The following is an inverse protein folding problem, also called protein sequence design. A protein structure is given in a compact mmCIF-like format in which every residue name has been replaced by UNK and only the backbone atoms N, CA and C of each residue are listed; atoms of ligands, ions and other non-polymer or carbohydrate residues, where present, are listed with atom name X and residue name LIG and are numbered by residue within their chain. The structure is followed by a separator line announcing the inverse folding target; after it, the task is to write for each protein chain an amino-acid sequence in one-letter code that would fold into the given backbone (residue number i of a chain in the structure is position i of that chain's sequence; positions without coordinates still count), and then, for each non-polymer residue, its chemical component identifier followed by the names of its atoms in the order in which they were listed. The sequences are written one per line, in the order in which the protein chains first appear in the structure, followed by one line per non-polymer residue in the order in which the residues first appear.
data_IF_393259989123
#
_entry.id   IF_393259989123
#
_cell.length_a   1.000
_cell.length_b   1.000
_cell.length_c   1.000
_cell.angle_alpha   90.00
_cell.angle_beta   90.00
_cell.angle_gamma   90.00
#
_symmetry.space_group_name_H-M   'P 1'
#
loop_
_entity.id
_entity.type
_entity.pdbx_description
1 polymer ?
#
# COMPACT_ATOMS: atom_id res chain seq x y z
N UNK A 1 -28.09 -6.33 -11.47
CA UNK A 1 -27.57 -6.65 -12.43
C UNK A 1 -26.22 -7.08 -12.56
N UNK A 2 -26.02 -8.37 -12.55
CA UNK A 2 -24.94 -9.16 -13.18
C UNK A 2 -25.38 -9.34 -14.89
N UNK A 3 -26.17 -8.83 -15.30
CA UNK A 3 -25.99 -8.43 -17.11
C UNK A 3 -25.46 -6.72 -17.48
N UNK A 4 -25.48 -6.12 -16.50
CA UNK A 4 -24.11 -5.19 -16.84
C UNK A 4 -22.90 -5.56 -16.65
N UNK A 5 -22.60 -6.30 -16.11
CA UNK A 5 -21.31 -7.24 -16.02
C UNK A 5 -20.65 -7.56 -17.40
N UNK A 6 -20.47 -7.27 -18.09
CA UNK A 6 -20.60 -7.40 -19.36
C UNK A 6 -19.66 -8.23 -19.87
N UNK A 7 -18.79 -8.64 -20.98
CA UNK A 7 -18.13 -9.08 -21.51
C UNK A 7 -16.98 -7.98 -20.99
N UNK A 8 -16.62 -6.68 -21.46
CA UNK A 8 -16.11 -5.95 -21.06
C UNK A 8 -15.72 -5.27 -19.92
N UNK A 9 -16.55 -5.68 -18.67
CA UNK A 9 -16.33 -5.41 -17.34
C UNK A 9 -15.52 -6.74 -16.98
N UNK A 10 -15.76 -7.75 -17.59
CA UNK A 10 -15.23 -9.29 -17.30
C UNK A 10 -13.46 -9.09 -17.40
N UNK A 11 -13.57 -8.69 -19.04
CA UNK A 11 -12.51 -8.09 -19.60
C UNK A 11 -11.46 -7.16 -18.49
N UNK A 12 -12.34 -6.47 -18.25
CA UNK A 12 -11.70 -5.01 -17.53
C UNK A 12 -10.65 -5.84 -15.86
N UNK A 13 -11.96 -6.45 -15.65
CA UNK A 13 -11.94 -7.24 -14.12
C UNK A 13 -10.62 -8.36 -14.29
N UNK A 14 -10.39 -8.93 -14.95
CA UNK A 14 -9.25 -9.34 -15.39
C UNK A 14 -7.92 -8.94 -15.74
N UNK A 15 -8.05 -8.04 -16.51
CA UNK A 15 -6.78 -6.82 -16.28
C UNK A 15 -6.46 -6.38 -15.24
N UNK A 16 -7.58 -5.85 -14.74
CA UNK A 16 -7.26 -5.14 -13.36
C UNK A 16 -6.97 -6.16 -11.78
N UNK A 17 -7.54 -7.52 -11.75
CA UNK A 17 -6.64 -8.55 -10.51
C UNK A 17 -5.44 -8.60 -11.49
N UNK A 18 -5.05 -8.81 -12.84
CA UNK A 18 -3.45 -8.60 -12.81
C UNK A 18 -2.76 -7.74 -12.32
N UNK A 19 -3.37 -6.45 -12.74
CA UNK A 19 -2.36 -5.44 -12.21
C UNK A 19 -2.51 -4.94 -10.75
N UNK A 20 -3.57 -5.56 -9.91
CA UNK A 20 -3.90 -5.38 -8.71
C UNK A 20 -3.01 -5.90 -7.87
N UNK A 21 -2.66 -7.36 -8.19
CA UNK A 21 -1.88 -8.26 -7.72
C UNK A 21 -0.80 -8.07 -7.97
N UNK A 22 0.11 -7.40 -8.99
CA UNK A 22 1.57 -6.92 -8.77
C UNK A 22 1.36 -5.51 -7.86
N UNK A 23 0.75 -4.62 -8.22
CA UNK A 23 0.81 -3.61 -7.45
C UNK A 23 0.37 -3.70 -5.79
N UNK A 24 -0.43 -4.51 -5.49
CA UNK A 24 -0.37 -4.99 -4.27
C UNK A 24 0.57 -5.85 -3.43
N UNK A 25 1.31 -6.24 -3.87
CA UNK A 25 2.10 -7.00 -3.66
C UNK A 25 3.38 -6.44 -3.60
N UNK A 26 3.79 -5.55 -4.77
CA UNK A 26 4.82 -4.32 -4.50
C UNK A 26 4.30 -3.19 -2.96
N UNK A 27 3.29 -2.92 -3.15
CA UNK A 27 2.91 -1.99 -2.00
C UNK A 27 2.96 -2.83 -0.64
N UNK A 28 2.62 -4.15 -0.51
CA UNK A 28 2.72 -4.92 0.85
C UNK A 28 4.09 -5.03 1.07
N UNK A 29 5.32 -5.44 0.08
CA UNK A 29 6.10 -5.13 0.66
C UNK A 29 7.16 -4.81 0.90
N UNK A 30 6.71 -2.89 0.29
CA UNK A 30 7.25 -1.71 0.42
C UNK A 30 6.90 -1.04 1.84
N UNK A 31 5.82 -1.98 2.44
CA UNK A 31 5.33 -1.80 3.74
C UNK A 31 6.11 -2.23 4.82
N UNK A 32 6.03 -3.32 4.23
CA UNK A 32 7.01 -4.37 5.30
C UNK A 32 8.40 -3.76 5.59
N UNK A 33 8.81 -3.15 4.72
CA UNK A 33 10.25 -2.51 4.87
C UNK A 33 10.12 -1.40 5.34
N UNK A 34 8.90 -0.26 5.32
CA UNK A 34 8.78 0.72 5.68
C UNK A 34 8.71 0.46 7.30
N UNK A 35 7.91 -1.00 7.90
CA UNK A 35 7.82 -0.85 9.22
C UNK A 35 9.45 -1.01 9.59
N UNK A 36 10.46 -2.26 9.07
CA UNK A 36 11.18 -2.18 9.90
C UNK A 36 12.18 -0.79 9.37
N UNK A 37 12.01 -0.11 8.88
CA UNK A 37 12.34 0.93 8.93
C UNK A 37 11.80 1.66 10.24
N UNK A 38 10.97 1.52 9.98
CA UNK A 38 10.60 2.52 11.45
C UNK A 38 10.74 1.73 12.90
N UNK A 39 11.41 0.89 13.21
CA UNK A 39 11.55 0.15 14.09
C UNK A 39 13.44 0.52 13.94
N UNK A 40 13.33 0.47 13.36
CA UNK A 40 14.74 0.95 13.47
C UNK A 40 15.37 2.63 13.55
N UNK A 41 14.15 3.23 13.38
CA UNK A 41 13.89 5.00 13.90
C UNK A 41 13.98 4.82 14.98
N UNK A 42 13.16 3.93 15.90
CA UNK A 42 12.83 4.27 17.32
C UNK A 42 14.17 4.05 18.19
N UNK A 43 14.81 3.01 17.84
CA UNK A 43 16.22 2.78 18.26
C UNK A 43 17.25 3.58 18.14
N UNK A 44 16.79 4.78 17.62
CA UNK A 44 17.88 5.86 17.63
C UNK A 44 17.98 6.76 18.72
N UNK A 45 18.99 6.91 19.24
CA UNK A 45 18.86 8.20 20.55
C UNK A 45 19.36 9.28 20.47
N UNK A 46 20.10 9.69 19.38
CA UNK A 46 19.92 11.31 19.26
C UNK A 46 18.94 11.69 18.70
N UNK A 47 18.76 13.46 19.32
CA UNK A 47 17.76 13.90 17.72
C UNK A 47 18.12 14.30 16.61
N UNK A 48 19.87 14.68 16.22
CA UNK A 48 19.57 14.52 15.25
C UNK A 48 19.67 13.70 14.06
N UNK A 49 20.05 12.40 14.69
CA UNK A 49 19.45 11.13 14.18
C UNK A 49 18.70 10.67 14.13
N UNK A 50 17.71 10.92 14.97
CA UNK A 50 16.02 10.81 14.54
C UNK A 50 15.55 11.83 13.84
N UNK A 51 15.86 13.18 13.88
CA UNK A 51 15.13 13.80 13.11
C UNK A 51 15.61 13.57 11.58
N UNK A 52 16.72 13.34 10.99
CA UNK A 52 17.54 12.86 10.10
C UNK A 52 16.52 11.17 9.27
N UNK A 53 16.47 10.69 10.49
CA UNK A 53 15.85 9.42 9.82
C UNK A 53 14.07 9.36 9.78
N UNK A 54 13.40 10.73 10.50
CA UNK A 54 12.47 10.25 10.34
C UNK A 54 12.21 11.33 8.71
N UNK A 55 12.89 11.81 8.23
CA UNK A 55 12.77 12.23 6.89
C UNK A 55 13.34 11.70 5.67
N UNK A 56 14.03 10.85 6.04
CA UNK A 56 14.65 9.54 5.22
C UNK A 56 13.32 8.78 4.70
N UNK A 57 12.50 8.66 6.05
CA UNK A 57 11.32 7.42 6.21
C UNK A 57 10.21 8.44 5.56
N UNK A 58 10.12 9.60 5.77
CA UNK A 58 9.27 10.44 5.09
C UNK A 58 9.40 10.48 3.69
N UNK A 59 10.44 10.67 3.11
CA UNK A 59 10.54 10.48 2.13
C UNK A 59 10.57 8.93 1.31
N UNK A 60 10.95 8.13 1.56
CA UNK A 60 10.80 6.64 1.35
C UNK A 60 8.94 6.46 1.20
N UNK A 61 8.25 6.92 2.56
CA UNK A 61 7.10 6.46 2.12
C UNK A 61 6.31 7.34 0.77
N UNK A 62 6.85 8.58 0.66
CA UNK A 62 6.23 9.72 -0.08
C UNK A 62 6.72 8.70 -1.21
N UNK A 63 7.61 8.32 -1.91
CA UNK A 63 8.05 7.33 -2.69
C UNK A 63 7.13 6.23 -2.88
N UNK A 64 6.86 5.92 -1.97
CA UNK A 64 5.63 4.67 -2.04
C UNK A 64 4.50 4.91 -2.64
N UNK A 65 3.88 6.26 -1.87
CA UNK A 65 2.73 6.79 -2.33
C UNK A 65 2.58 7.56 -3.75
N UNK A 66 3.38 7.71 -4.12
CA UNK A 66 3.70 8.11 -5.51
C UNK A 66 3.49 7.03 -6.48
N UNK A 67 4.43 5.55 -6.31
CA UNK A 67 3.53 4.64 -6.82
C UNK A 67 2.43 3.87 -6.61
N UNK A 68 1.76 4.28 -5.65
CA UNK A 68 0.27 3.74 -5.96
C UNK A 68 -0.45 4.60 -6.30
N UNK A 69 0.19 5.77 -6.55
CA UNK A 69 -0.90 6.76 -7.57
C UNK A 69 -1.03 6.56 -8.96
N UNK A 70 0.33 6.29 -9.36
CA UNK A 70 0.57 5.32 -10.72
C UNK A 70 -0.60 4.40 -10.92
N UNK A 71 -0.40 3.30 -9.57
CA UNK A 71 -1.27 2.13 -9.84
C UNK A 71 -2.79 2.85 -10.05
N UNK A 72 -3.16 3.64 -9.66
CA UNK A 72 -4.61 4.13 -9.20
C UNK A 72 -4.57 4.65 -10.54
N UNK A 73 -3.75 5.25 -11.18
CA UNK A 73 -3.87 5.78 -12.63
C UNK A 73 -4.53 4.09 -14.14
N UNK A 74 -3.85 3.31 -13.47
CA UNK A 74 -4.00 2.74 -14.25
C UNK A 74 -5.27 1.31 -14.09
N UNK A 75 -5.22 1.46 -12.43
CA UNK A 75 -6.75 0.24 -12.31
C UNK A 75 -7.71 0.85 -12.22
N UNK A 76 -7.81 2.23 -11.49
CA UNK A 76 -8.89 3.08 -11.63
C UNK A 76 -8.41 4.25 -10.18
N UNK A 77 -8.91 5.36 -9.89
CA UNK A 77 -9.14 6.17 -8.63
C UNK A 77 -9.71 5.54 -7.60
N UNK A 78 -10.15 5.04 -7.77
CA UNK A 78 -11.03 4.58 -6.37
C UNK A 78 -10.90 3.41 -5.98
N UNK A 79 -9.53 2.54 -6.40
CA UNK A 79 -9.45 0.95 -6.30
C UNK A 79 -8.39 1.05 -5.07
N UNK A 80 -7.95 2.05 -4.46
CA UNK A 80 -6.76 2.39 -3.49
C UNK A 80 -7.20 2.74 -2.54
N UNK A 81 -8.13 3.83 -2.79
CA UNK A 81 -8.49 4.97 -2.32
C UNK A 81 -8.44 4.27 0.18
N UNK A 82 -8.52 3.70 0.17
CA UNK A 82 -8.31 3.53 1.90
C UNK A 82 -7.18 2.98 2.30
N UNK A 83 -6.50 2.34 1.33
CA UNK A 83 -4.77 2.31 1.49
C UNK A 83 -4.20 3.33 1.36
N UNK A 84 -4.76 4.33 0.05
CA UNK A 84 -3.87 5.57 -0.11
C UNK A 84 -4.14 6.40 1.65
N UNK A 85 -5.59 6.85 2.07
CA UNK A 85 -5.53 7.33 2.77
C UNK A 85 -5.10 6.95 3.81
N UNK A 86 -4.58 5.15 4.65
CA UNK A 86 -4.01 5.12 5.31
C UNK A 86 -2.39 5.70 4.96
N UNK A 87 -2.08 5.25 4.20
CA UNK A 87 -0.58 5.44 3.65
C UNK A 87 -0.33 7.31 4.14
N UNK A 88 -1.24 8.21 3.73
CA UNK A 88 -0.82 9.37 3.83
C UNK A 88 -1.13 9.52 5.76
N UNK A 89 -1.94 9.23 6.21
CA UNK A 89 -2.11 8.63 7.86
C UNK A 89 -0.63 8.55 8.55
N UNK A 90 0.09 7.10 7.70
CA UNK A 90 1.29 6.96 8.23
C UNK A 90 2.48 8.12 8.04
N UNK A 91 2.25 8.53 7.51
CA UNK A 91 3.55 9.77 6.83
C UNK A 91 2.91 10.63 8.05
N UNK A 92 2.12 11.46 8.28
CA UNK A 92 1.43 12.31 8.96
C UNK A 92 2.20 11.95 10.53
N UNK A 93 1.73 10.91 11.43
CA UNK A 93 2.32 10.11 12.29
C UNK A 93 3.62 9.62 12.69
N UNK A 94 4.44 9.80 11.47
CA UNK A 94 5.93 9.38 11.18
C UNK A 94 6.50 11.45 11.59
N UNK A 95 5.80 11.63 11.17
CA UNK A 95 6.51 13.73 10.63
C UNK A 95 6.34 14.21 12.34
N UNK A 96 5.43 13.52 13.22
CA UNK A 96 4.53 14.33 14.72
C UNK A 96 5.64 13.41 15.69
N UNK A 97 6.70 12.07 15.16
CA UNK A 97 6.91 11.65 16.06
C UNK A 97 6.21 10.91 16.93
N UNK A 98 4.82 10.63 16.56
CA UNK A 98 3.36 9.60 16.94
C UNK A 98 4.01 7.82 16.32
N UNK A 99 5.51 7.47 16.42
CA UNK A 99 5.99 5.76 16.51
C UNK A 99 4.83 4.76 16.53
N UNK A 100 4.38 4.76 17.88
CA UNK A 100 3.50 3.66 18.11
C UNK A 100 2.17 3.37 17.16
N UNK A 101 1.34 5.00 17.31
CA UNK A 101 0.28 4.67 16.07
C UNK A 101 0.53 4.87 14.72
N UNK A 102 2.13 5.39 14.35
CA UNK A 102 2.18 4.55 13.19
C UNK A 102 2.50 3.55 12.80
N UNK A 103 3.04 3.07 13.43
CA UNK A 103 3.47 1.40 13.50
C UNK A 103 2.06 0.46 13.63
N UNK A 104 0.50 1.03 14.22
CA UNK A 104 -0.38 0.89 13.85
C UNK A 104 -1.17 0.59 12.69
N UNK A 105 -0.47 1.91 11.94
CA UNK A 105 -1.13 2.79 10.86
C UNK A 105 -0.57 1.57 9.82
N UNK A 106 0.69 1.30 10.34
CA UNK A 106 1.39 0.03 8.71
C UNK A 106 0.57 -0.91 9.22
N UNK A 107 0.52 -1.38 10.23
CA UNK A 107 -0.20 -2.87 9.77
C UNK A 107 -1.79 -2.91 9.17
N UNK A 108 -2.49 -1.94 9.33
CA UNK A 108 -3.28 -1.76 8.91
C UNK A 108 -3.42 -1.58 7.44
N UNK A 109 -2.07 -0.82 6.62
CA UNK A 109 -1.86 -0.57 5.77
C UNK A 109 -1.62 -1.95 4.72
N UNK A 110 -0.99 -2.63 5.86
CA UNK A 110 -0.24 -3.55 5.13
C UNK A 110 -1.61 -5.00 5.28
N UNK A 111 -2.87 -4.76 6.13
CA UNK A 111 -3.87 -5.96 6.18
C UNK A 111 -4.58 -5.36 4.99
N UNK A 112 -4.92 -3.94 4.33
CA UNK A 112 -5.55 -3.61 2.89
C UNK A 112 -5.00 -3.87 1.74
N UNK A 113 -3.60 -4.11 1.97
CA UNK A 113 -2.43 -4.24 0.53
C UNK A 113 -2.75 -5.93 0.55
N UNK A 114 -2.75 -6.53 1.74
CA UNK A 114 -2.69 -8.48 1.47
C UNK A 114 -4.37 -8.38 0.88
N UNK A 115 -5.52 -8.14 1.86
CA UNK A 115 -6.51 -8.24 1.36
C UNK A 115 -7.01 -8.42 0.09
N UNK A 116 -6.34 -6.67 -0.88
CA UNK A 116 -6.62 -6.67 -2.08
C UNK A 116 -5.51 -7.66 -2.96
N UNK A 117 -3.93 -8.33 -2.22
CA UNK A 117 -3.62 -9.49 -3.45
C UNK A 117 -4.17 -10.51 -3.80
N UNK A 118 -5.09 -11.13 -1.85
CA UNK A 118 -5.56 -11.88 -1.76
C UNK A 118 -6.73 -12.81 -2.68
N UNK A 119 -7.44 -10.95 -2.83
CA UNK A 119 -8.64 -11.00 -3.44
C UNK A 119 -8.37 -11.47 -5.21
N UNK A 120 -7.35 -10.49 -5.49
CA UNK A 120 -6.79 -10.32 -7.05
C UNK A 120 -6.55 -12.14 -7.40
N UNK A 121 -5.35 -12.54 -6.43
CA UNK A 121 -5.11 -14.00 -6.86
C UNK A 121 -6.61 -15.01 -6.99
N UNK A 122 -6.82 -14.77 -5.67
CA UNK A 122 -8.19 -15.65 -6.11
C UNK A 122 -8.94 -15.44 -7.25
N UNK A 123 -9.27 -14.65 -7.64
CA UNK A 123 -9.86 -13.94 -9.28
C UNK A 123 -9.00 -15.31 -10.18
N UNK A 124 -7.83 -14.44 -10.07
CA UNK A 124 -6.92 -15.03 -11.34
C UNK A 124 -6.77 -16.89 -11.35
N UNK A 125 -6.60 -17.40 -9.73
CA UNK A 125 -6.37 -18.72 -9.94
C UNK A 125 -7.97 -19.34 -10.18
N UNK A 126 -8.99 -18.62 -10.17
CA UNK A 126 -10.31 -19.31 -10.57
C UNK A 126 -10.17 -19.24 -12.23
N UNK A 127 -9.51 -18.38 -12.50
CA UNK A 127 -9.51 -18.21 -14.36
C UNK A 127 -8.51 -18.86 -14.58
N UNK A 128 -7.83 -19.53 -14.15
CA UNK A 128 -6.75 -20.70 -14.23
C UNK A 128 -5.38 -19.66 -15.24
N UNK A 129 -5.49 -18.81 -14.42
CA UNK A 129 -4.54 -17.54 -15.04
C UNK A 129 -2.91 -17.97 -13.93
N UNK A 130 -3.12 -18.19 -12.73
CA UNK A 130 -1.89 -18.66 -11.65
C UNK A 130 -1.66 -19.73 -11.40
#
# INVERSE_FOLDING_TARGET
MLLFMDKKDLAMDTRKAIFDFQYSEKMKSGLIIGTNLLEQLVALKGEGELSGGRKVLTWYLEGLLRELRIAQNVIGMDHYVNLERKMMEIVGRVQMSQFQEALRSFSEAISLATTSCQTSMSFLMEKKLL
#
